data_IF_075859319729
#
_entry.id   IF_075859319729
#
_cell.length_a   1.000
_cell.length_b   1.000
_cell.length_c   1.000
_cell.angle_alpha   90.00
_cell.angle_beta   90.00
_cell.angle_gamma   90.00
#
_symmetry.space_group_name_H-M   'P 1'
#
loop_
_entity.id
_entity.type
_entity.pdbx_description
1 polymer ?
#
# COMPACT_ATOMS: atom_id res chain seq x y z
N UNK A 1 -1.09 -13.01 -6.11
CA UNK A 1 -1.10 -13.61 -7.00
C UNK A 1 -1.45 -15.15 -6.81
N UNK A 2 -1.26 -15.65 -6.15
CA UNK A 2 -1.27 -17.02 -5.89
C UNK A 2 -2.85 -17.37 -5.94
N UNK A 3 -3.97 -16.63 -4.79
CA UNK A 3 -4.99 -16.43 -4.46
C UNK A 3 -5.88 -16.08 -6.02
N UNK A 4 -5.83 -14.98 -6.32
CA UNK A 4 -6.16 -14.38 -7.66
C UNK A 4 -6.33 -15.39 -8.67
N UNK A 5 -5.17 -15.98 -9.01
CA UNK A 5 -4.63 -16.98 -9.98
C UNK A 5 -5.38 -18.16 -10.07
N UNK A 6 -5.90 -18.31 -8.81
CA UNK A 6 -7.37 -19.54 -8.41
C UNK A 6 -8.70 -19.00 -8.73
N UNK A 7 -8.74 -17.43 -8.77
CA UNK A 7 -9.80 -17.24 -9.59
C UNK A 7 -10.36 -16.95 -10.68
N UNK A 8 -9.03 -16.19 -11.23
CA UNK A 8 -8.65 -15.53 -12.64
C UNK A 8 -7.96 -16.12 -13.50
N UNK A 9 -8.10 -17.75 -13.97
CA UNK A 9 -7.09 -18.42 -14.75
C UNK A 9 -6.56 -17.63 -15.68
N UNK A 10 -7.00 -16.58 -16.46
CA UNK A 10 -6.80 -15.89 -17.50
C UNK A 10 -6.06 -14.77 -17.42
N UNK A 11 -5.55 -14.38 -15.93
CA UNK A 11 -4.97 -13.08 -15.51
C UNK A 11 -3.36 -13.40 -15.91
N UNK A 12 -2.92 -12.32 -16.79
CA UNK A 12 -1.48 -13.10 -17.35
C UNK A 12 -0.79 -12.27 -16.00
N UNK A 13 0.11 -13.54 -15.58
CA UNK A 13 1.29 -13.08 -14.87
C UNK A 13 2.14 -11.68 -14.78
N UNK A 14 2.46 -11.54 -15.60
CA UNK A 14 4.13 -10.37 -16.23
C UNK A 14 2.82 -9.19 -16.45
N UNK A 15 1.42 -8.94 -16.66
CA UNK A 15 0.99 -7.67 -16.64
C UNK A 15 0.57 -7.23 -15.34
N UNK A 16 -0.02 -8.49 -14.17
CA UNK A 16 0.03 -7.86 -12.48
C UNK A 16 1.16 -7.65 -12.35
N UNK A 17 2.52 -8.24 -12.26
CA UNK A 17 3.58 -8.13 -11.64
C UNK A 17 3.84 -6.67 -12.27
N UNK A 18 3.69 -6.76 -13.78
CA UNK A 18 4.32 -5.04 -14.46
C UNK A 18 3.64 -4.00 -13.32
N UNK A 19 2.14 -3.88 -13.87
CA UNK A 19 1.52 -2.81 -12.94
C UNK A 19 1.97 -2.75 -11.69
N UNK A 20 1.84 -3.96 -10.90
CA UNK A 20 2.58 -3.27 -9.24
C UNK A 20 4.10 -3.01 -9.35
N UNK A 21 5.11 -3.53 -9.96
CA UNK A 21 6.57 -3.19 -9.95
C UNK A 21 6.75 -1.47 -10.40
N UNK A 22 5.84 -0.79 -11.67
CA UNK A 22 5.75 0.27 -11.96
C UNK A 22 4.97 1.15 -10.78
N UNK A 23 3.95 0.57 -10.23
CA UNK A 23 3.40 1.24 -8.75
C UNK A 23 4.41 1.42 -7.58
N UNK A 24 5.27 0.43 -7.07
CA UNK A 24 5.54 0.78 -6.22
C UNK A 24 7.12 1.53 -6.70
N UNK A 25 7.75 1.43 -8.25
CA UNK A 25 8.45 2.36 -8.48
C UNK A 25 8.08 3.77 -7.96
N UNK A 26 6.61 4.31 -8.87
CA UNK A 26 6.66 5.13 -8.62
C UNK A 26 5.66 6.08 -7.21
N UNK A 27 5.96 5.03 -6.56
CA UNK A 27 5.38 5.09 -4.57
C UNK A 27 6.61 5.41 -4.11
N UNK A 28 7.68 5.13 -4.53
CA UNK A 28 9.00 4.98 -3.85
C UNK A 28 9.36 6.42 -4.52
N UNK A 29 9.45 6.75 -5.55
CA UNK A 29 9.99 8.43 -5.98
C UNK A 29 8.87 9.33 -5.16
N UNK A 30 7.73 8.99 -5.35
CA UNK A 30 6.76 10.00 -4.78
C UNK A 30 7.19 10.33 -3.24
N UNK A 31 7.48 8.84 -2.31
CA UNK A 31 8.07 9.15 -1.18
C UNK A 31 9.39 9.92 -1.11
N UNK A 32 10.10 9.67 -2.02
CA UNK A 32 11.77 10.52 -1.75
C UNK A 32 11.61 11.73 -2.00
N UNK A 33 10.24 12.30 -2.94
CA UNK A 33 10.34 13.42 -3.14
C UNK A 33 10.55 14.80 -2.30
N UNK A 34 9.73 14.74 -1.21
CA UNK A 34 10.10 15.46 -0.10
C UNK A 34 11.52 15.63 0.39
N UNK A 35 11.91 14.53 0.66
CA UNK A 35 14.13 14.35 0.88
C UNK A 35 14.47 15.25 0.09
N UNK A 36 14.18 15.12 -1.38
CA UNK A 36 14.89 15.61 -2.23
C UNK A 36 14.75 17.65 -2.54
N UNK A 37 13.65 17.70 -2.57
CA UNK A 37 12.81 19.32 -2.64
C UNK A 37 13.08 20.07 -1.65
N UNK A 38 13.18 19.63 -0.25
CA UNK A 38 13.07 20.45 1.09
C UNK A 38 14.32 20.90 0.97
N UNK A 39 15.92 20.06 0.66
CA UNK A 39 17.14 20.92 0.38
C UNK A 39 17.29 21.56 -0.62
N UNK A 40 16.65 21.44 -1.65
CA UNK A 40 16.77 22.49 -3.15
C UNK A 40 16.02 23.47 -2.42
N UNK A 41 14.94 23.74 -2.22
CA UNK A 41 14.18 24.89 -2.40
C UNK A 41 15.01 25.30 -1.16
N UNK A 42 15.76 25.35 -0.55
CA UNK A 42 16.69 26.05 0.61
C UNK A 42 16.05 26.59 1.93
N UNK A 43 15.98 25.75 2.69
CA UNK A 43 15.30 26.33 4.18
C UNK A 43 16.84 26.41 4.69
N UNK A 44 17.48 28.13 4.52
CA UNK A 44 18.12 27.99 5.57
C UNK A 44 19.10 27.66 6.39
N UNK A 45 20.28 27.14 6.49
CA UNK A 45 20.75 25.61 7.20
C UNK A 45 20.75 26.17 9.09
N UNK A 46 19.32 26.92 9.04
CA UNK A 46 19.36 26.39 10.66
C UNK A 46 18.73 25.27 11.38
N UNK A 47 19.20 24.52 11.61
CA UNK A 47 18.98 23.09 12.07
C UNK A 47 17.80 23.36 13.51
N UNK A 48 17.00 23.75 13.36
CA UNK A 48 16.07 23.47 14.05
C UNK A 48 16.11 22.04 14.88
N UNK A 49 16.56 22.17 15.70
CA UNK A 49 16.06 20.66 16.20
C UNK A 49 14.55 20.18 15.42
N UNK A 50 14.48 19.24 15.07
CA UNK A 50 13.21 19.18 14.49
C UNK A 50 12.70 18.11 15.59
N UNK A 51 11.94 18.68 16.43
CA UNK A 51 11.32 17.44 17.39
C UNK A 51 10.36 16.89 16.39
N UNK A 52 10.30 15.71 15.73
CA UNK A 52 9.46 14.55 15.57
C UNK A 52 7.84 15.27 15.93
N UNK A 53 7.32 14.64 14.66
CA UNK A 53 5.56 15.04 15.17
C UNK A 53 5.54 14.34 16.27
N UNK A 54 4.37 14.42 17.52
CA UNK A 54 3.47 13.87 18.08
C UNK A 54 3.48 12.20 17.60
N UNK A 55 3.39 11.66 18.82
CA UNK A 55 3.25 10.06 18.27
C UNK A 55 1.93 10.29 17.85
N UNK A 56 0.98 10.56 18.49
CA UNK A 56 -0.38 10.33 18.09
C UNK A 56 -0.91 10.86 16.65
N UNK A 57 0.34 12.23 16.31
CA UNK A 57 -0.30 12.42 14.50
C UNK A 57 0.50 11.43 13.71
N UNK A 58 1.45 10.78 13.95
CA UNK A 58 2.04 9.68 13.29
C UNK A 58 1.04 8.50 12.41
N UNK A 59 0.01 8.32 13.49
CA UNK A 59 -1.30 7.37 12.29
C UNK A 59 -2.18 8.04 11.05
N UNK A 60 -1.91 9.07 11.47
CA UNK A 60 -3.02 9.96 10.70
C UNK A 60 -2.11 10.42 9.27
N UNK A 61 -1.03 10.13 9.87
CA UNK A 61 0.47 11.01 8.54
C UNK A 61 0.15 9.40 7.66
N UNK A 62 0.44 8.26 8.53
CA UNK A 62 -0.06 6.92 8.22
C UNK A 62 -1.11 7.02 6.71
N UNK A 63 -1.99 7.40 7.45
CA UNK A 63 -3.65 6.79 6.79
C UNK A 63 -3.46 7.77 6.33
N UNK A 64 -3.46 9.29 5.61
CA UNK A 64 -3.03 9.71 4.63
C UNK A 64 -1.73 9.29 3.48
N UNK A 65 -0.97 8.90 4.02
CA UNK A 65 -0.06 8.44 3.21
C UNK A 65 -0.29 7.05 2.51
N UNK A 66 -0.89 6.34 3.19
CA UNK A 66 -1.51 4.43 2.86
C UNK A 66 -2.50 5.30 1.57
N UNK A 67 -3.60 6.15 2.05
CA UNK A 67 -4.58 6.34 1.20
C UNK A 67 -4.20 6.71 -0.43
N UNK A 68 -3.06 7.35 -0.69
CA UNK A 68 -2.36 7.62 -1.35
C UNK A 68 -1.54 6.54 -2.37
N UNK A 69 -1.06 5.88 -1.33
CA UNK A 69 0.20 4.75 -2.12
C UNK A 69 -1.10 3.34 -2.53
N UNK A 70 -2.28 3.56 -1.40
CA UNK A 70 -2.97 2.39 -1.88
C UNK A 70 -3.82 2.74 -3.04
N UNK A 71 -4.03 4.05 -2.90
CA UNK A 71 -5.11 4.14 -4.63
C UNK A 71 -3.98 4.19 -5.16
N UNK A 72 -3.13 4.40 -5.78
CA UNK A 72 -1.92 4.45 -6.83
C UNK A 72 -1.53 2.90 -7.00
N UNK A 73 -1.38 1.75 -5.92
CA UNK A 73 -1.37 0.54 -6.36
C UNK A 73 -2.52 0.13 -6.54
N UNK A 74 -3.69 0.60 -6.55
CA UNK A 74 -5.31 -0.10 -6.58
C UNK A 74 -5.48 0.07 -8.50
N UNK A 75 -5.26 1.63 -8.54
CA UNK A 75 -5.84 1.93 -9.87
C UNK A 75 -4.53 1.39 -10.92
N UNK A 76 -2.68 1.08 -10.63
CA UNK A 76 -2.31 0.43 -11.41
C UNK A 76 -3.03 -1.00 -11.87
N UNK A 77 -3.25 -1.69 -10.52
CA UNK A 77 -4.14 -3.00 -10.76
C UNK A 77 -5.15 -2.77 -11.30
N UNK A 78 -5.59 -1.99 -10.73
CA UNK A 78 -7.36 -1.66 -11.83
C UNK A 78 -7.50 -1.66 -13.50
N UNK A 79 -6.63 -1.36 -13.82
CA UNK A 79 -6.13 -1.51 -15.43
C UNK A 79 -5.83 -2.14 -16.48
N UNK A 80 -5.16 -3.63 -15.30
CA UNK A 80 -5.40 -4.94 -15.44
C UNK A 80 -6.55 -5.75 -15.13
N UNK A 81 -7.29 -5.36 -14.01
CA UNK A 81 -8.37 -6.14 -13.21
C UNK A 81 -9.21 -5.73 -14.17
N UNK A 82 -9.83 -4.51 -14.70
CA UNK A 82 -11.06 -4.21 -15.18
C UNK A 82 -11.13 -4.95 -16.66
N UNK A 83 -10.71 -5.69 -17.02
CA UNK A 83 -10.75 -6.98 -18.41
C UNK A 83 -11.03 -8.16 -17.65
N UNK A 84 -10.83 -8.73 -16.49
CA UNK A 84 -11.22 -9.71 -15.88
C UNK A 84 -12.58 -9.60 -14.72
N UNK A 85 -12.86 -8.81 -14.02
CA UNK A 85 -13.95 -8.81 -13.26
C UNK A 85 -15.09 -7.54 -13.42
N UNK A 86 -16.09 -7.50 -12.97
CA UNK A 86 -16.85 -6.75 -13.30
C UNK A 86 -17.04 -5.52 -12.11
N UNK A 87 -15.99 -5.63 -10.90
CA UNK A 87 -16.78 -5.36 -9.96
C UNK A 87 -15.36 -4.55 -10.32
N UNK A 88 -14.31 -4.08 -10.37
CA UNK A 88 -12.49 -3.92 -10.26
C UNK A 88 -12.58 -2.67 -9.86
N UNK A 89 -13.39 -1.64 -9.46
CA UNK A 89 -13.61 -0.88 -9.41
C UNK A 89 -13.15 -0.46 -7.45
N UNK A 90 -14.03 -1.78 -7.14
CA UNK A 90 -14.22 -1.82 -5.18
C UNK A 90 -12.54 -2.42 -5.01
N UNK A 91 -11.24 -2.66 -5.57
CA UNK A 91 -10.14 -3.12 -5.59
C UNK A 91 -9.29 -1.81 -5.16
N UNK A 92 -9.21 -0.68 -6.30
CA UNK A 92 -9.21 0.44 -5.74
C UNK A 92 -9.11 1.15 -4.35
N UNK A 93 -10.54 1.21 -4.07
CA UNK A 93 -10.77 1.06 -3.01
C UNK A 93 -10.42 0.68 -1.50
N UNK A 94 -10.16 -1.18 -1.86
CA UNK A 94 -9.86 -1.81 -1.09
C UNK A 94 -8.26 -1.63 -1.03
N UNK A 95 -7.53 -1.24 -1.95
CA UNK A 95 -5.92 -1.38 -1.66
C UNK A 95 -5.85 0.36 -1.22
N UNK A 96 -6.82 1.91 -1.15
CA UNK A 96 -6.65 2.27 -0.69
C UNK A 96 -7.01 2.49 1.03
N UNK A 97 -7.83 1.80 1.43
CA UNK A 97 -7.72 1.73 2.48
C UNK A 97 -6.85 0.20 3.33
N UNK A 98 -6.79 -0.42 3.10
CA UNK A 98 -5.74 -1.68 3.25
C UNK A 98 -4.52 -0.77 3.43
N UNK A 99 -3.50 -0.46 2.91
CA UNK A 99 -2.93 0.65 2.91
C UNK A 99 -3.21 1.86 3.82
N UNK A 100 -3.94 2.06 3.66
CA UNK A 100 -4.50 3.40 4.80
C UNK A 100 -3.81 2.40 6.31
N UNK A 101 -4.72 1.23 6.68
CA UNK A 101 -4.50 1.12 7.79
C UNK A 101 -3.11 0.30 7.90
N UNK A 102 -2.67 0.04 7.25
CA UNK A 102 -1.16 -0.54 7.31
C UNK A 102 0.46 0.48 7.44
N UNK A 103 -0.26 1.86 6.82
CA UNK A 103 0.51 2.62 7.15
C UNK A 103 0.55 3.12 8.75
N UNK A 104 -0.65 3.53 9.16
CA UNK A 104 -0.70 4.06 10.36
C UNK A 104 -0.08 3.13 11.12
N UNK A 105 -0.47 1.72 11.01
CA UNK A 105 0.40 0.86 11.65
C UNK A 105 1.87 1.06 12.18
N UNK A 106 2.48 1.25 10.71
CA UNK A 106 3.92 1.11 10.16
C UNK A 106 4.47 2.89 11.18
N UNK A 107 4.21 3.57 10.82
CA UNK A 107 4.19 5.21 11.02
C UNK A 107 3.91 5.14 12.06
N UNK A 108 3.09 4.48 13.05
CA UNK A 108 3.18 4.94 14.92
C UNK A 108 4.15 3.96 15.10
N UNK A 109 4.54 2.74 14.68
CA UNK A 109 5.97 2.04 15.25
C UNK A 109 7.46 2.95 14.71
N UNK A 110 7.41 3.61 13.70
CA UNK A 110 8.49 4.34 13.34
C UNK A 110 8.58 5.18 14.35
N UNK A 111 7.81 6.01 14.70
CA UNK A 111 7.61 7.30 15.82
C UNK A 111 7.73 6.66 17.05
N UNK A 112 7.78 5.40 17.34
CA UNK A 112 8.19 4.87 18.61
C UNK A 112 9.73 5.40 19.10
N UNK A 113 10.38 6.01 20.55
CA UNK A 113 11.40 6.14 20.55
C UNK A 113 12.32 4.98 20.61
N UNK A 114 13.71 4.99 19.75
CA UNK A 114 14.64 3.73 20.33
C UNK A 114 15.45 3.86 21.21
N UNK A 115 15.30 2.83 22.36
CA UNK A 115 16.16 2.60 23.80
C UNK A 115 17.50 3.31 23.52
N UNK A 116 18.91 2.90 24.50
CA UNK A 116 19.96 3.14 23.78
C UNK A 116 20.72 1.78 22.83
N UNK A 117 19.81 0.72 22.94
CA UNK A 117 20.58 -0.40 21.90
C UNK A 117 19.61 -0.31 21.16
N UNK A 118 19.75 0.50 20.04
CA UNK A 118 18.97 0.48 18.96
C UNK A 118 18.05 -0.38 17.74
N UNK A 119 19.43 -1.81 17.67
CA UNK A 119 19.40 -2.66 16.82
C UNK A 119 18.13 -3.86 17.81
N UNK A 120 18.62 -3.83 19.13
CA UNK A 120 17.91 -5.37 19.51
C UNK A 120 16.60 -4.88 19.63
N UNK A 121 16.16 -3.29 19.82
CA UNK A 121 14.65 -2.87 19.89
C UNK A 121 13.82 -2.42 18.79
N UNK A 122 14.73 -2.01 17.47
CA UNK A 122 14.09 -1.76 16.51
C UNK A 122 13.60 -3.35 15.76
N UNK A 123 14.81 -3.98 15.62
CA UNK A 123 14.27 -5.17 14.69
C UNK A 123 12.76 -6.50 14.99
N UNK A 124 13.13 -6.61 16.36
CA UNK A 124 11.40 -6.79 16.58
C UNK A 124 9.71 -6.14 16.65
N UNK A 125 10.11 -4.60 16.92
CA UNK A 125 9.39 -3.66 16.88
C UNK A 125 9.18 -3.86 14.71
N UNK A 126 10.05 -3.57 14.17
CA UNK A 126 9.64 -3.53 12.86
C UNK A 126 9.36 -4.89 12.39
N UNK A 127 9.52 -6.19 12.88
CA UNK A 127 8.68 -7.19 12.48
C UNK A 127 7.77 -6.96 12.74
N UNK A 128 7.37 -6.61 14.28
CA UNK A 128 6.06 -6.49 14.36
C UNK A 128 4.72 -5.97 13.95
N UNK A 129 5.47 -4.78 13.49
CA UNK A 129 4.60 -3.41 12.61
C UNK A 129 4.58 -4.01 11.29
N UNK A 130 5.64 -5.00 10.84
CA UNK A 130 5.67 -5.16 8.99
C UNK A 130 4.49 -6.79 9.22
N UNK A 131 4.28 -7.81 10.48
CA UNK A 131 3.37 -8.45 10.42
C UNK A 131 2.15 -8.10 10.59
N UNK A 132 1.85 -6.86 11.50
CA UNK A 132 0.06 -6.16 12.02
C UNK A 132 -0.15 -5.16 10.48
N UNK A 133 1.20 -4.83 9.59
CA UNK A 133 0.79 -4.19 8.58
C UNK A 133 0.00 -5.00 7.43
N UNK A 134 1.23 -6.16 7.57
CA UNK A 134 0.55 -7.55 6.50
C UNK A 134 -0.62 -7.57 6.59
N UNK A 135 -0.75 -7.97 7.77
CA UNK A 135 -2.55 -8.68 8.25
C UNK A 135 -3.44 -7.67 7.74
N UNK A 136 -3.38 -6.23 8.30
CA UNK A 136 -3.95 -5.46 8.09
C UNK A 136 -4.42 -5.06 6.45
N UNK A 137 -3.53 -4.86 5.45
CA UNK A 137 -3.55 -5.33 4.30
C UNK A 137 -4.26 -6.44 3.82
N UNK A 138 -4.21 -7.61 4.40
CA UNK A 138 -4.17 -8.89 3.73
C UNK A 138 -5.91 -9.17 4.07
N UNK A 139 -6.34 -8.57 4.91
CA UNK A 139 -7.54 -8.76 5.80
C UNK A 139 -8.51 -8.02 5.00
N UNK A 140 -8.18 -6.87 4.45
CA UNK A 140 -9.01 -6.06 4.01
C UNK A 140 -9.24 -6.53 2.39
N UNK A 141 -8.04 -6.45 1.94
CA UNK A 141 -7.70 -7.10 0.27
C UNK A 141 -8.90 -8.75 0.24
N UNK A 142 -8.61 -9.49 1.14
CA UNK A 142 -8.81 -10.62 1.52
C UNK A 142 -10.43 -10.61 1.22
N UNK A 143 -11.25 -9.93 2.16
CA UNK A 143 -12.38 -9.77 2.22
C UNK A 143 -13.24 -9.03 0.78
N UNK A 144 -12.67 -8.43 -0.01
CA UNK A 144 -13.16 -7.79 -0.99
C UNK A 144 -13.25 -9.29 -2.28
N UNK A 145 -12.27 -10.04 -2.01
CA UNK A 145 -12.67 -11.18 -3.32
C UNK A 145 -13.72 -11.71 -3.30
N UNK A 146 -14.43 -12.42 -2.64
CA UNK A 146 -15.67 -12.99 -3.16
C UNK A 146 -17.35 -12.18 -3.54
N UNK A 147 -16.35 -10.56 -3.53
CA UNK A 147 -17.01 -9.65 -4.37
C UNK A 147 -16.75 -9.36 -5.54
N UNK A 148 -15.62 -9.98 -5.82
CA UNK A 148 -15.01 -9.92 -7.21
C UNK A 148 -15.65 -10.31 -8.31
N UNK A 149 -16.65 -10.53 -9.22
CA UNK A 149 -17.53 -11.49 -10.34
C UNK A 149 -16.96 -11.46 -11.57
N UNK A 150 -16.14 -12.54 -11.51
CA UNK A 150 -15.51 -12.82 -13.12
C UNK A 150 -16.38 -12.69 -13.92
N UNK A 151 -15.77 -11.79 -15.14
CA UNK A 151 -16.53 -11.77 -16.05
C UNK A 151 -16.72 -12.50 -17.56
N UNK A 152 -18.00 -13.26 -16.34
CA UNK A 152 -17.91 -14.61 -17.61
C UNK A 152 -18.53 -14.13 -18.60
N UNK A 153 -17.86 -14.33 -19.72
CA UNK A 153 -18.29 -14.40 -21.14
C UNK A 153 -19.79 -15.32 -21.51
N UNK A 154 -20.56 -14.54 -22.06
CA UNK A 154 -22.35 -15.26 -22.25
C UNK A 154 -21.94 -16.22 -23.70
N UNK A 155 -20.97 -16.32 -23.67
CA UNK A 155 -20.98 -17.41 -25.08
C UNK A 155 -21.34 -18.81 -24.93
N UNK A 156 -21.65 -18.88 -23.62
CA UNK A 156 -22.25 -20.80 -23.29
C UNK A 156 -24.03 -20.82 -22.89
N UNK A 157 -24.31 -19.78 -22.95
CA UNK A 157 -25.94 -20.05 -22.60
C UNK A 157 -26.93 -20.18 -24.18
N UNK A 158 -25.80 -19.54 -25.70
CA UNK A 158 -27.35 -19.93 -26.53
C UNK A 158 -26.64 -21.36 -27.32
N UNK A 159 -26.09 -22.08 -26.84
CA UNK A 159 -25.80 -23.94 -27.49
C UNK A 159 -26.97 -24.60 -27.42
#
# INVERSE_FOLDING_TARGET
WWLLRLWLTRLAASAWVGVTVAAAVAGWMLGMLPSVLVPLLGSDGSASEVTGPPLWVMPLVGIGTGLVLGGLFGLAQYAVLRHHVRNARAWVWTNAVGWAAAMAVMFTGAGIPAGPWPWVELLPLAAATGVLAGMAIGAVTGAVLPYLEPAVSRAVVSG
#
